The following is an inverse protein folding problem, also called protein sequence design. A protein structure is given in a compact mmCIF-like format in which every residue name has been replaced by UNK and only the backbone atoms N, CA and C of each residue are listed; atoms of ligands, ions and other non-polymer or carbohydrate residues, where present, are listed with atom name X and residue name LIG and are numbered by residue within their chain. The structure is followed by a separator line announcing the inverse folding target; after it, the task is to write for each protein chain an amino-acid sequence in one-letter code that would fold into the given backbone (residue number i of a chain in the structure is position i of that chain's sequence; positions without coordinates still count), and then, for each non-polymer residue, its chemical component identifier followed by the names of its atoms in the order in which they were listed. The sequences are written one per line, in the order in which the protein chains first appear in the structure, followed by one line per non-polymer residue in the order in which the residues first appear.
data_IF_349902576478
#
_entry.id   IF_349902576478
#
_cell.length_a   1.000
_cell.length_b   1.000
_cell.length_c   1.000
_cell.angle_alpha   90.00
_cell.angle_beta   90.00
_cell.angle_gamma   90.00
#
_symmetry.space_group_name_H-M   'P 1'
#
loop_
_entity.id
_entity.type
_entity.pdbx_description
1 polymer ?
#
# COMPACT_ATOMS: atom_id res chain seq x y z
N UNK A 1 -0.60 -15.93 -16.96
CA UNK A 1 1.26 -16.10 -16.25
C UNK A 1 0.69 -16.57 -15.12
N UNK A 2 1.54 -17.23 -13.90
CA UNK A 2 1.63 -17.41 -12.84
C UNK A 2 2.07 -16.23 -11.97
N UNK A 3 1.29 -15.72 -11.08
CA UNK A 3 1.63 -14.53 -10.21
C UNK A 3 1.23 -15.07 -8.23
N UNK A 4 2.41 -14.66 -8.14
CA UNK A 4 2.71 -14.80 -6.39
C UNK A 4 2.09 -13.60 -6.10
N UNK A 5 0.56 -13.29 -4.95
CA UNK A 5 0.35 -12.15 -4.49
C UNK A 5 0.81 -12.32 -3.05
N UNK A 6 1.31 -11.73 -2.65
CA UNK A 6 1.47 -11.50 -1.00
C UNK A 6 0.84 -10.48 -0.54
N UNK A 7 -0.05 -10.68 0.96
CA UNK A 7 -0.98 -9.84 1.34
C UNK A 7 -2.52 -9.74 1.06
N UNK A 8 -2.75 -10.85 -0.25
CA UNK A 8 -4.01 -11.62 -0.26
C UNK A 8 -5.36 -11.38 0.76
N UNK A 9 -4.87 -11.34 2.36
CA UNK A 9 -5.81 -11.24 3.29
C UNK A 9 -5.92 -10.24 3.42
N UNK A 10 -5.17 -9.01 3.00
CA UNK A 10 -5.23 -7.42 2.97
C UNK A 10 -6.27 -6.75 2.13
N UNK A 11 -6.34 -5.30 2.60
CA UNK A 11 -7.44 -4.43 1.62
C UNK A 11 -6.95 -4.29 0.28
N UNK A 12 -6.09 -4.19 -0.61
CA UNK A 12 -6.30 -4.20 -1.93
C UNK A 12 -5.27 -5.64 -2.28
N UNK A 13 -5.18 -6.64 -1.41
CA UNK A 13 -4.59 -8.00 -1.80
C UNK A 13 -5.36 -8.96 -2.76
N UNK A 14 -7.13 -8.74 -1.97
CA UNK A 14 -8.04 -9.13 -2.21
C UNK A 14 -8.65 -9.09 -3.67
N UNK A 15 -8.88 -7.56 -4.05
CA UNK A 15 -9.47 -7.20 -5.23
C UNK A 15 -8.60 -7.49 -5.91
N UNK A 16 -7.27 -7.43 -6.20
CA UNK A 16 -6.36 -7.52 -6.85
C UNK A 16 -5.98 -9.17 -7.49
N UNK A 17 -6.80 -9.83 -6.44
CA UNK A 17 -6.10 -11.31 -6.49
C UNK A 17 -7.86 -11.66 -7.60
N UNK A 18 -8.59 -11.29 -7.19
CA UNK A 18 -9.76 -11.34 -8.05
C UNK A 18 -9.54 -11.09 -9.16
N UNK A 19 -8.80 -9.49 -9.59
CA UNK A 19 -9.09 -8.89 -10.69
C UNK A 19 -7.88 -10.31 -11.62
N UNK A 20 -6.87 -10.30 -11.26
CA UNK A 20 -5.90 -10.66 -11.91
C UNK A 20 -6.40 -12.37 -12.29
N UNK A 21 -7.69 -13.12 -11.43
CA UNK A 21 -8.40 -14.40 -11.79
C UNK A 21 -9.19 -13.78 -13.15
N UNK A 22 -9.97 -12.53 -12.61
CA UNK A 22 -10.87 -12.48 -13.83
C UNK A 22 -10.07 -12.06 -15.45
N UNK A 23 -8.98 -11.60 -15.18
CA UNK A 23 -7.58 -11.68 -16.30
C UNK A 23 -7.15 -13.25 -16.88
N UNK A 24 -7.56 -14.46 -16.03
CA UNK A 24 -7.10 -15.41 -16.69
C UNK A 24 -5.76 -15.53 -16.16
N UNK A 25 -4.92 -14.81 -15.04
CA UNK A 25 -3.80 -15.02 -14.59
C UNK A 25 -4.26 -16.48 -13.24
N UNK A 26 -2.90 -17.53 -13.47
CA UNK A 26 -3.17 -18.28 -11.72
C UNK A 26 -2.59 -18.13 -10.60
N UNK A 27 -3.18 -17.77 -9.45
CA UNK A 27 -2.56 -16.93 -8.51
C UNK A 27 -2.31 -18.01 -7.30
N UNK A 28 -1.09 -17.46 -6.79
CA UNK A 28 -0.83 -18.46 -5.29
C UNK A 28 -0.40 -17.50 -4.27
N UNK A 29 -0.48 -17.33 -3.25
CA UNK A 29 -0.37 -16.37 -1.81
C UNK A 29 0.44 -17.59 -0.91
N UNK A 30 1.25 -16.79 0.13
CA UNK A 30 1.57 -16.92 0.96
C UNK A 30 0.54 -16.29 2.22
N UNK A 31 0.49 -17.00 3.34
CA UNK A 31 -0.76 -16.60 4.35
C UNK A 31 -0.30 -17.13 5.87
N UNK A 32 0.02 -16.09 6.56
CA UNK A 32 -0.01 -17.13 8.30
C UNK A 32 -1.75 -17.59 8.29
N UNK A 33 -2.39 -17.38 8.41
CA UNK A 33 -3.71 -17.75 8.77
C UNK A 33 -4.69 -17.22 7.80
N UNK A 34 -5.71 -18.51 6.96
CA UNK A 34 -7.08 -18.21 6.50
C UNK A 34 -7.63 -17.58 7.82
N UNK A 35 -8.19 -18.50 8.76
CA UNK A 35 -9.17 -18.47 9.35
C UNK A 35 -9.45 -17.41 10.33
N UNK A 36 -7.95 -16.62 10.67
CA UNK A 36 -8.01 -15.86 11.71
C UNK A 36 -7.68 -14.31 11.57
N UNK A 37 -8.51 -13.84 11.58
CA UNK A 37 -7.80 -12.16 11.34
C UNK A 37 -7.10 -11.90 12.72
N UNK A 38 -5.58 -11.23 11.67
CA UNK A 38 -4.50 -10.78 12.19
C UNK A 38 -5.06 -9.76 13.55
N UNK A 39 -4.92 -10.54 14.96
CA UNK A 39 -5.08 -10.01 15.88
C UNK A 39 -4.17 -8.56 16.26
N UNK A 40 -3.28 -8.48 16.03
CA UNK A 40 -2.48 -7.36 15.78
C UNK A 40 -2.49 -6.13 15.30
N UNK A 41 -2.87 -6.17 14.18
CA UNK A 41 -3.64 -5.07 13.66
C UNK A 41 -4.97 -4.27 13.62
N UNK A 42 -5.65 -5.39 14.46
CA UNK A 42 -7.16 -4.70 15.00
C UNK A 42 -7.94 -4.68 12.86
N UNK A 43 -7.23 -5.02 12.27
CA UNK A 43 -8.12 -5.03 10.81
C UNK A 43 -8.70 -6.18 10.99
N UNK A 44 -10.07 -6.25 11.17
CA UNK A 44 -11.04 -6.90 10.78
C UNK A 44 -10.64 -7.39 9.26
N UNK A 45 -9.70 -8.68 9.22
CA UNK A 45 -9.32 -9.33 7.93
C UNK A 45 -10.32 -9.78 7.45
N UNK A 46 -10.99 -9.09 6.29
CA UNK A 46 -11.94 -8.88 5.42
C UNK A 46 -12.77 -10.74 4.98
N UNK A 47 -11.63 -11.72 5.37
CA UNK A 47 -11.74 -12.82 5.05
C UNK A 47 -12.76 -13.59 6.22
N UNK A 48 -13.76 -13.79 6.45
CA UNK A 48 -14.61 -14.49 7.25
C UNK A 48 -14.33 -15.24 6.95
N UNK A 49 -13.14 -16.55 7.19
CA UNK A 49 -12.56 -17.71 7.04
C UNK A 49 -12.70 -18.37 5.24
N UNK A 50 -13.17 -17.49 4.75
CA UNK A 50 -13.28 -17.68 3.23
C UNK A 50 -12.08 -17.52 2.31
N UNK A 51 -11.45 -18.49 1.76
CA UNK A 51 -10.61 -18.67 0.56
C UNK A 51 -10.86 -17.76 -0.53
N UNK A 52 -10.86 -16.91 -1.17
CA UNK A 52 -10.78 -16.51 -2.61
C UNK A 52 -10.61 -18.28 -3.77
N UNK A 53 -11.76 -18.03 -4.19
CA UNK A 53 -11.95 -19.00 -5.12
C UNK A 53 -10.65 -18.95 -6.12
N UNK A 54 -10.36 -20.05 -6.72
CA UNK A 54 -9.07 -19.98 -8.16
C UNK A 54 -7.55 -19.80 -7.32
N UNK A 55 -7.59 -19.23 -6.05
CA UNK A 55 -6.51 -18.90 -5.34
C UNK A 55 -5.37 -20.39 -4.81
N UNK A 56 -4.11 -20.73 -5.18
CA UNK A 56 -3.38 -21.92 -4.24
C UNK A 56 -2.65 -20.84 -3.14
N UNK A 57 -3.23 -21.41 -2.30
CA UNK A 57 -2.47 -21.34 -0.62
C UNK A 57 -1.32 -21.97 -0.27
N UNK A 58 -0.20 -21.55 0.22
CA UNK A 58 0.79 -21.60 1.09
C UNK A 58 0.42 -20.95 2.60
N UNK A 59 0.91 -21.99 3.68
CA UNK A 59 0.86 -21.51 4.60
C UNK A 59 2.43 -20.80 5.31
N UNK A 60 2.34 -20.16 6.19
CA UNK A 60 4.00 -19.35 6.67
C UNK A 60 3.48 -18.31 6.94
N UNK A 61 4.64 -17.80 7.45
CA UNK A 61 5.21 -16.66 8.04
C UNK A 61 6.51 -16.12 7.08
N UNK A 62 5.70 -14.89 6.08
CA UNK A 62 7.22 -13.87 5.83
C UNK A 62 8.70 -14.03 6.10
N UNK A 63 8.56 -14.07 7.13
CA UNK A 63 10.02 -14.25 8.04
C UNK A 63 10.68 -15.07 8.24
N UNK A 64 9.89 -16.37 7.94
CA UNK A 64 10.47 -17.61 7.83
C UNK A 64 10.93 -17.83 6.23
N UNK A 65 12.07 -17.93 5.78
CA UNK A 65 12.74 -18.21 4.99
C UNK A 65 12.63 -19.22 3.84
N UNK A 66 12.62 -20.37 4.94
CA UNK A 66 12.58 -21.60 3.92
C UNK A 66 11.16 -21.85 3.34
N UNK A 67 10.20 -21.57 4.39
CA UNK A 67 8.52 -21.57 3.87
C UNK A 67 8.49 -20.94 2.70
N UNK A 68 9.15 -19.53 2.56
CA UNK A 68 9.12 -18.65 1.21
C UNK A 68 10.05 -19.08 0.06
N UNK A 69 10.60 -19.90 0.05
CA UNK A 69 11.63 -20.78 -0.50
C UNK A 69 11.13 -21.52 -1.39
N UNK A 70 10.35 -22.68 -0.06
CA UNK A 70 9.48 -23.97 -1.25
C UNK A 70 8.10 -23.82 -1.50
N UNK A 71 7.90 -22.81 -1.12
CA UNK A 71 6.37 -21.85 -1.57
C UNK A 71 6.73 -21.49 -3.20
N UNK A 72 7.72 -20.31 -3.10
CA UNK A 72 8.22 -20.15 -4.98
C UNK A 72 9.08 -21.18 -5.68
N UNK A 73 9.33 -21.79 -4.75
CA UNK A 73 9.95 -23.39 -5.65
C UNK A 73 9.16 -24.52 -6.40
N UNK A 74 8.27 -24.62 -5.66
CA UNK A 74 6.52 -25.08 -6.38
C UNK A 74 6.14 -24.27 -6.87
N UNK A 75 5.60 -22.91 -6.69
CA UNK A 75 4.92 -22.47 -7.98
C UNK A 75 5.34 -22.08 -9.11
N UNK A 76 6.53 -21.59 -8.85
CA UNK A 76 7.67 -20.85 -9.91
C UNK A 76 6.42 -19.67 -10.60
N UNK A 77 6.99 -19.06 -9.83
CA UNK A 77 5.85 -17.49 -10.84
C UNK A 77 6.45 -16.64 -12.01
N UNK A 78 5.79 -16.30 -12.84
CA UNK A 78 5.93 -15.22 -13.70
C UNK A 78 6.44 -14.25 -12.95
N UNK A 79 5.43 -13.94 -11.90
CA UNK A 79 5.48 -12.45 -11.25
C UNK A 79 5.34 -12.62 -9.87
N UNK A 80 5.82 -11.36 -9.37
CA UNK A 80 5.40 -11.49 -7.74
C UNK A 80 4.85 -10.24 -7.58
N UNK A 81 3.57 -9.88 -6.52
CA UNK A 81 3.45 -8.84 -6.13
C UNK A 81 3.43 -8.83 -4.99
N UNK A 82 4.14 -7.80 -4.20
CA UNK A 82 4.92 -7.91 -2.66
C UNK A 82 4.01 -7.07 -1.97
N UNK A 83 2.98 -6.97 -1.82
CA UNK A 83 2.00 -6.21 -0.69
C UNK A 83 1.88 -6.10 0.70
N UNK A 84 1.94 -7.43 1.05
CA UNK A 84 2.28 -7.97 2.89
C UNK A 84 3.08 -7.44 3.52
N UNK A 85 2.18 -5.96 3.98
CA UNK A 85 3.39 -5.40 4.54
C UNK A 85 2.51 -5.29 6.57
N UNK A 86 3.03 -4.71 7.29
CA UNK A 86 2.45 -3.57 8.29
C UNK A 86 2.24 -2.17 8.21
N UNK A 87 1.27 -1.60 7.64
CA UNK A 87 0.95 -0.65 7.00
C UNK A 87 0.46 0.36 8.03
N UNK A 88 0.39 0.23 9.22
CA UNK A 88 -0.14 1.39 10.56
C UNK A 88 1.40 2.30 10.44
N UNK A 89 1.42 3.53 10.24
CA UNK A 89 2.63 4.41 10.92
C UNK A 89 2.70 4.76 12.29
N UNK A 90 1.42 4.88 12.60
CA UNK A 90 1.02 5.26 13.67
C UNK A 90 1.71 3.83 15.17
N UNK A 91 0.95 2.88 14.69
CA UNK A 91 1.57 1.58 15.25
C UNK A 91 3.10 0.88 15.39
N UNK A 92 3.57 1.77 14.04
CA UNK A 92 5.06 1.31 13.85
C UNK A 92 6.05 2.34 14.98
N UNK A 93 5.42 3.33 15.50
CA UNK A 93 6.25 3.76 16.94
C UNK A 93 6.15 2.65 18.33
N UNK A 94 5.33 1.82 18.60
CA UNK A 94 5.58 1.30 19.73
C UNK A 94 5.69 -0.14 19.11
N UNK A 95 5.74 -0.28 17.97
CA UNK A 95 6.45 -2.15 17.14
C UNK A 95 7.02 -2.03 16.82
N UNK A 96 8.44 -1.19 16.44
CA UNK A 96 9.41 -0.91 15.74
C UNK A 96 9.97 -2.38 15.35
N UNK A 97 10.07 -3.34 16.36
CA UNK A 97 10.91 -5.20 15.87
C UNK A 97 9.77 -5.38 14.79
N UNK A 98 8.62 -5.66 14.96
CA UNK A 98 7.50 -6.38 14.39
C UNK A 98 7.65 -5.89 13.02
N UNK A 99 7.28 -4.27 13.02
CA UNK A 99 7.50 -3.57 11.74
C UNK A 99 8.67 -3.64 10.81
N UNK A 100 9.87 -3.81 11.19
CA UNK A 100 11.08 -4.33 10.77
C UNK A 100 11.07 -5.37 10.14
N UNK A 101 10.63 -6.91 10.89
CA UNK A 101 10.63 -8.01 10.67
C UNK A 101 9.75 -8.20 9.30
N UNK A 102 8.67 -7.69 9.72
CA UNK A 102 7.24 -7.59 8.26
C UNK A 102 7.93 -7.07 7.11
N UNK A 103 8.25 -5.55 7.11
CA UNK A 103 8.50 -5.00 6.40
C UNK A 103 9.89 -5.01 5.74
N UNK A 104 10.82 -5.57 6.66
CA UNK A 104 11.93 -5.62 5.90
C UNK A 104 12.59 -6.92 5.13
N UNK A 105 12.72 -8.02 6.83
CA UNK A 105 13.36 -8.90 6.65
C UNK A 105 11.89 -9.93 5.74
N UNK A 106 10.92 -9.60 5.66
CA UNK A 106 9.79 -10.28 4.97
C UNK A 106 10.25 -10.04 3.55
N UNK A 107 10.44 -9.07 3.21
CA UNK A 107 11.09 -8.59 1.68
C UNK A 107 12.13 -8.69 0.92
N UNK A 108 12.93 -9.07 2.25
CA UNK A 108 14.46 -9.15 2.01
C UNK A 108 14.69 -11.24 2.05
N UNK A 109 13.53 -11.94 2.45
CA UNK A 109 13.90 -13.19 2.86
C UNK A 109 12.73 -13.54 1.02
N UNK A 110 11.68 -12.79 0.55
CA UNK A 110 11.16 -12.89 -0.95
C UNK A 110 11.51 -12.51 -1.95
N UNK A 111 12.63 -11.45 -1.59
CA UNK A 111 13.16 -11.27 -2.50
C UNK A 111 14.36 -11.77 -3.32
N UNK A 112 15.20 -12.47 -1.98
CA UNK A 112 15.95 -13.29 -2.06
C UNK A 112 15.61 -15.28 -2.41
N UNK A 113 15.03 -15.75 -2.10
CA UNK A 113 14.29 -16.76 -2.29
C UNK A 113 13.85 -16.66 -3.91
N UNK A 114 13.19 -15.82 -4.29
CA UNK A 114 13.21 -14.99 -5.76
C UNK A 114 13.91 -15.88 -6.20
N UNK A 115 14.91 -14.64 -6.42
CA UNK A 115 16.23 -14.57 -7.06
C UNK A 115 16.79 -16.03 -7.01
N UNK A 116 17.12 -17.07 -6.00
CA UNK A 116 17.33 -18.34 -5.85
C UNK A 116 16.69 -19.67 -6.70
N UNK A 117 15.30 -19.17 -6.27
CA UNK A 117 14.56 -20.12 -6.76
C UNK A 117 13.36 -20.52 -7.73
N UNK A 118 13.41 -19.17 -8.56
CA UNK A 118 12.72 -18.43 -9.90
C UNK A 118 13.49 -17.54 -10.53
N UNK A 119 14.24 -18.77 -11.95
CA UNK A 119 15.51 -18.18 -12.51
C UNK A 119 14.91 -17.48 -13.94
N UNK A 120 13.41 -17.66 -13.90
CA UNK A 120 12.77 -16.94 -15.07
C UNK A 120 11.87 -16.34 -14.61
N UNK A 121 11.70 -15.31 -13.78
CA UNK A 121 10.61 -14.47 -12.93
C UNK A 121 11.05 -13.60 -13.83
N UNK A 122 10.04 -12.48 -14.15
CA UNK A 122 9.17 -11.52 -14.98
C UNK A 122 9.72 -10.20 -14.27
N UNK A 123 9.02 -10.30 -13.25
CA UNK A 123 8.74 -8.71 -12.48
C UNK A 123 8.62 -9.16 -10.81
N UNK A 124 9.29 -8.23 -9.96
CA UNK A 124 8.77 -8.38 -9.07
C UNK A 124 8.34 -7.02 -7.96
N UNK A 125 6.84 -6.63 -8.13
CA UNK A 125 6.43 -6.15 -8.08
C UNK A 125 6.41 -5.44 -6.29
N UNK A 126 7.16 -4.40 -6.07
CA UNK A 126 6.92 -4.03 -4.68
C UNK A 126 6.31 -3.24 -4.05
N UNK A 127 5.30 -3.00 -3.08
CA UNK A 127 4.50 -2.16 -2.78
C UNK A 127 5.08 -0.91 -1.76
N UNK A 128 5.66 0.19 -1.95
CA UNK A 128 6.47 0.66 -1.33
C UNK A 128 5.59 1.94 -1.20
N UNK A 129 5.83 3.20 -0.54
CA UNK A 129 5.09 4.32 0.16
C UNK A 129 6.33 5.64 0.25
N UNK A 130 4.73 6.78 -0.33
CA UNK A 130 5.30 8.17 0.11
C UNK A 130 5.93 8.25 1.01
N UNK A 131 5.82 7.47 2.27
CA UNK A 131 6.33 7.73 3.76
C UNK A 131 7.50 7.97 3.77
N UNK A 132 8.47 7.05 2.55
CA UNK A 132 9.76 6.94 1.97
C UNK A 132 10.40 7.84 1.98
N UNK A 133 9.66 9.47 1.05
CA UNK A 133 10.74 10.84 1.14
C UNK A 133 10.69 11.40 2.23
N UNK A 134 9.88 11.46 3.46
CA UNK A 134 9.85 11.99 4.43
C UNK A 134 9.61 13.41 4.50
N UNK A 135 10.09 14.18 5.12
CA UNK A 135 10.39 15.51 5.18
C UNK A 135 10.84 16.24 4.31
N UNK A 136 10.60 16.85 3.23
CA UNK A 136 11.10 17.42 2.10
C UNK A 136 11.13 19.31 2.46
N UNK A 137 12.00 19.87 1.71
CA UNK A 137 11.79 21.92 1.70
C UNK A 137 10.46 21.45 0.61
N UNK A 138 10.21 22.72 0.59
CA UNK A 138 8.90 23.33 -0.11
C UNK A 138 9.13 23.30 -1.48
N UNK A 139 10.62 23.33 -1.77
CA UNK A 139 10.59 23.90 -3.22
C UNK A 139 11.13 22.20 -4.01
N UNK A 140 10.89 21.18 -3.03
CA UNK A 140 11.06 20.05 -3.84
C UNK A 140 9.60 19.36 -4.05
N UNK A 141 8.35 19.89 -3.62
CA UNK A 141 7.29 19.43 -4.60
C UNK A 141 6.95 19.83 -5.50
N UNK A 142 6.49 19.44 -6.42
CA UNK A 142 5.65 17.38 -6.02
C UNK A 142 7.02 16.82 -6.04
N UNK A 143 7.01 16.24 -5.11
CA UNK A 143 8.62 15.09 -5.01
C UNK A 143 8.37 13.99 -6.58
N UNK A 144 9.35 14.25 -6.67
CA UNK A 144 9.96 13.20 -8.16
C UNK A 144 10.99 12.06 -7.41
N UNK A 145 11.02 10.82 -8.14
CA UNK A 145 11.32 9.64 -7.78
C UNK A 145 12.83 9.92 -7.85
N UNK A 146 13.89 10.62 -8.59
CA UNK A 146 14.98 10.50 -8.76
C UNK A 146 16.14 11.52 -8.33
N UNK A 147 15.06 12.84 -7.88
CA UNK A 147 15.71 13.99 -7.09
C UNK A 147 15.99 14.75 -6.06
N UNK A 148 15.78 12.89 -4.85
CA UNK A 148 15.32 13.46 -3.72
C UNK A 148 16.17 12.30 -2.91
N UNK A 149 16.68 12.86 -1.38
CA UNK A 149 17.07 12.07 -0.81
C UNK A 149 15.45 11.49 0.28
N UNK A 150 15.78 10.24 0.87
CA UNK A 150 15.13 9.65 1.34
C UNK A 150 15.03 9.50 2.52
N UNK A 151 14.17 10.25 3.25
CA UNK A 151 14.27 10.99 4.81
C UNK A 151 13.37 10.27 5.63
N UNK A 152 13.22 9.40 6.44
CA UNK A 152 12.14 8.36 6.90
C UNK A 152 11.58 9.71 8.08
N UNK A 153 9.97 9.87 8.21
CA UNK A 153 9.82 10.45 9.95
C UNK A 153 9.86 9.32 10.88
N UNK A 154 9.37 8.38 10.40
CA UNK A 154 8.32 7.24 11.56
C UNK A 154 9.47 5.78 10.93
N UNK A 155 9.68 4.76 11.83
CA UNK A 155 9.84 3.56 12.06
C UNK A 155 9.54 2.45 10.71
N UNK A 156 7.92 2.91 10.50
CA UNK A 156 7.74 2.11 8.73
C UNK A 156 8.42 2.89 7.76
N UNK A 157 8.71 3.96 7.64
CA UNK A 157 9.31 4.44 6.77
C UNK A 157 11.18 4.10 6.19
N UNK A 158 11.65 3.99 8.10
CA UNK A 158 12.67 3.27 7.67
C UNK A 158 12.44 2.02 7.02
N UNK A 159 12.00 1.52 7.22
CA UNK A 159 11.80 -0.41 6.71
C UNK A 159 11.27 -0.29 5.46
N UNK A 160 11.00 0.68 4.96
CA UNK A 160 10.45 0.56 3.63
C UNK A 160 11.87 1.36 2.69
N UNK A 161 12.37 2.15 3.40
CA UNK A 161 13.65 2.83 2.59
C UNK A 161 14.52 1.93 2.56
N UNK A 162 14.85 1.00 3.74
CA UNK A 162 15.84 -0.26 3.56
C UNK A 162 15.50 -1.32 2.75
N UNK A 163 14.28 -1.46 2.25
CA UNK A 163 13.67 -2.49 1.93
C UNK A 163 13.90 -1.64 -0.31
N UNK A 164 13.43 -0.92 -0.09
CA UNK A 164 13.84 0.03 -1.83
C UNK A 164 15.57 -0.34 -1.81
N UNK A 165 15.97 0.23 -1.27
CA UNK A 165 17.13 0.00 -0.89
C UNK A 165 18.08 -1.49 -1.40
N UNK A 166 17.47 -2.47 -0.45
CA UNK A 166 18.20 -3.34 -1.16
C UNK A 166 17.57 -4.49 -2.41
N UNK A 167 16.51 -4.00 -2.33
CA UNK A 167 15.59 -4.10 -4.16
C UNK A 167 16.46 -3.18 -5.03
N UNK A 168 16.94 -2.06 -5.16
CA UNK A 168 17.86 -1.57 -6.01
C UNK A 168 19.19 -2.40 -5.80
N UNK A 169 19.96 -2.65 -4.85
CA UNK A 169 20.66 -3.40 -5.42
C UNK A 169 21.16 -4.90 -6.10
N UNK A 170 19.77 -5.68 -5.72
CA UNK A 170 19.42 -6.70 -6.16
C UNK A 170 19.43 -6.93 -7.50
N UNK A 171 18.99 -5.50 -8.20
CA UNK A 171 18.71 -5.09 -9.78
C UNK A 171 20.12 -4.70 -10.07
N UNK A 172 20.84 -3.65 -9.51
CA UNK A 172 22.37 -3.20 -9.99
C UNK A 172 23.31 -4.80 -10.07
N UNK A 173 23.25 -5.32 -8.60
CA UNK A 173 24.01 -6.82 -8.39
C UNK A 173 24.17 -7.77 -8.91
N UNK A 174 22.42 -8.26 -9.82
CA UNK A 174 22.14 -9.44 -10.15
C UNK A 174 21.06 -9.46 -11.17
N UNK A 175 20.99 -8.06 -11.72
CA UNK A 175 19.88 -7.45 -12.38
C UNK A 175 18.44 -8.12 -12.13
N UNK A 176 17.88 -8.42 -11.05
CA UNK A 176 17.05 -8.33 -10.41
C UNK A 176 15.76 -7.76 -10.56
N UNK A 177 14.42 -8.21 -11.65
CA UNK A 177 13.52 -7.79 -12.09
C UNK A 177 12.58 -7.03 -10.97
N UNK A 178 12.73 -5.84 -9.88
CA UNK A 178 12.05 -5.12 -9.58
C UNK A 178 11.70 -4.28 -9.84
N UNK A 179 10.29 -3.97 -9.27
CA UNK A 179 9.86 -2.26 -9.60
C UNK A 179 9.46 -1.74 -8.23
N UNK A 180 9.67 -1.09 -8.23
CA UNK A 180 8.94 -0.08 -6.47
C UNK A 180 7.69 0.60 -7.30
N UNK A 181 6.92 0.51 -6.07
CA UNK A 181 5.55 1.45 -6.47
C UNK A 181 5.87 1.96 -4.94
N UNK A 182 6.41 3.48 -4.99
CA UNK A 182 5.74 4.61 -3.52
C UNK A 182 4.33 4.93 -3.92
N UNK A 183 3.47 4.31 -3.30
CA UNK A 183 2.20 4.90 -2.98
C UNK A 183 1.95 5.79 -2.32
N UNK A 184 0.64 6.40 -2.96
CA UNK A 184 0.22 7.72 -2.01
C UNK A 184 -0.83 6.72 -0.96
N UNK A 185 -1.36 7.56 0.24
CA UNK A 185 -2.18 6.98 0.92
C UNK A 185 -3.46 6.50 0.69
N UNK A 186 -3.58 5.07 -0.06
CA UNK A 186 -4.78 4.69 -0.61
C UNK A 186 -6.16 4.48 0.23
N UNK A 187 -7.17 4.81 -0.37
CA UNK A 187 -8.38 4.80 0.26
C UNK A 187 -9.32 3.93 -0.47
N UNK A 188 -10.70 3.73 0.38
CA UNK A 188 -11.87 3.24 -0.42
C UNK A 188 -11.80 1.66 0.21
N UNK A 189 -11.51 1.48 1.04
CA UNK A 189 -11.41 0.29 2.45
C UNK A 189 -13.21 -0.03 2.65
N UNK A 190 -13.61 -0.85 2.58
CA UNK A 190 -15.17 -1.87 2.88
C UNK A 190 -15.37 -2.20 4.45
N UNK A 191 -14.18 -2.52 5.11
CA UNK A 191 -14.24 -3.16 6.48
C UNK A 191 -13.28 -2.25 7.27
N UNK A 192 -13.00 -1.58 7.02
CA UNK A 192 -11.49 -0.98 8.23
C UNK A 192 -11.68 0.44 7.88
N UNK A 193 -12.31 0.80 9.26
CA UNK A 193 -12.10 2.43 9.54
C UNK A 193 -10.79 2.85 10.17
N UNK A 194 -9.94 2.34 10.26
CA UNK A 194 -8.72 3.17 10.92
C UNK A 194 -8.26 3.76 10.42
N UNK A 195 -7.84 4.37 8.96
CA UNK A 195 -7.83 4.94 8.19
C UNK A 195 -8.33 6.44 8.20
N UNK A 196 -7.61 7.91 7.93
CA UNK A 196 -8.02 9.02 8.12
C UNK A 196 -9.47 9.17 7.62
N UNK A 197 -10.01 8.92 6.40
CA UNK A 197 -10.77 9.11 5.46
C UNK A 197 -11.75 8.02 5.88
N UNK A 198 -11.58 6.71 5.88
CA UNK A 198 -13.00 5.95 6.66
C UNK A 198 -12.89 6.00 7.77
N UNK A 199 -12.61 6.43 8.99
CA UNK A 199 -12.88 6.68 10.00
C UNK A 199 -13.46 8.54 10.38
N UNK A 200 -12.93 8.96 9.59
CA UNK A 200 -13.55 10.12 9.16
C UNK A 200 -15.24 9.97 8.84
N UNK A 201 -15.42 9.41 7.78
CA UNK A 201 -16.47 8.97 6.69
C UNK A 201 -17.44 8.01 8.30
N UNK A 202 -16.82 6.55 8.77
CA UNK A 202 -17.47 6.25 10.04
C UNK A 202 -18.05 7.14 11.21
N UNK A 203 -17.51 8.09 11.82
CA UNK A 203 -17.61 9.11 12.59
C UNK A 203 -18.54 9.84 12.53
N UNK A 204 -18.76 10.41 11.57
CA UNK A 204 -19.82 11.33 10.62
C UNK A 204 -20.94 10.85 10.49
N UNK A 205 -21.21 9.22 9.98
CA UNK A 205 -22.48 8.89 9.49
C UNK A 205 -22.96 7.91 10.97
N UNK A 206 -22.24 7.81 12.17
CA UNK A 206 -22.85 7.34 13.22
C UNK A 206 -23.33 8.89 13.91
N UNK A 207 -23.18 10.08 13.59
CA UNK A 207 -24.11 11.06 14.10
C UNK A 207 -23.27 11.02 15.45
N UNK A 208 -21.77 10.72 15.75
CA UNK A 208 -21.24 11.28 16.44
C UNK A 208 -20.98 12.87 16.72
N UNK A 209 -21.00 13.77 17.67
CA UNK A 209 -20.72 15.23 17.94
C UNK A 209 -19.78 15.10 19.09
N UNK A 210 -18.86 15.67 19.17
CA UNK A 210 -18.05 16.11 18.31
C UNK A 210 -17.72 14.41 18.09
N UNK A 211 -17.02 14.47 16.57
CA UNK A 211 -15.85 13.92 15.97
C UNK A 211 -14.59 14.26 16.57
N UNK A 212 -13.75 13.08 16.57
CA UNK A 212 -11.87 13.38 16.69
C UNK A 212 -11.00 13.18 16.20
N UNK A 213 -10.50 13.91 15.77
CA UNK A 213 -9.72 13.86 14.88
C UNK A 213 -8.20 14.43 15.06
N UNK A 214 -7.10 14.28 14.66
CA UNK A 214 -5.57 14.81 14.93
C UNK A 214 -5.38 16.07 14.36
N UNK A 215 -3.90 16.47 14.07
CA UNK A 215 -3.73 17.59 13.19
C UNK A 215 -4.63 17.63 11.82
N UNK A 216 -5.21 19.10 12.35
CA UNK A 216 -5.61 19.46 10.47
C UNK A 216 -4.91 19.44 9.83
N UNK A 217 -3.41 20.23 9.84
CA UNK A 217 -2.30 20.83 9.02
C UNK A 217 -2.12 19.92 7.91
N UNK A 218 -1.63 18.51 8.33
CA UNK A 218 -0.86 18.24 7.43
C UNK A 218 -1.44 17.49 5.61
N UNK A 219 -0.60 18.17 5.59
CA UNK A 219 -1.11 17.81 3.74
C UNK A 219 -0.80 16.63 3.08
N UNK A 220 -1.77 15.76 2.30
CA UNK A 220 -1.60 14.17 1.92
C UNK A 220 -1.87 14.16 0.43
N UNK A 221 -1.57 13.89 -0.19
CA UNK A 221 -1.98 12.66 -1.60
C UNK A 221 -3.20 11.22 -1.21
N UNK A 222 -3.87 11.54 -2.05
CA UNK A 222 -4.72 10.40 -1.93
C UNK A 222 -5.11 9.55 -2.70
N UNK A 223 -4.94 8.44 -3.14
CA UNK A 223 -5.37 7.68 -3.97
C UNK A 223 -6.45 6.75 -3.53
N UNK A 224 -7.48 6.57 -4.80
CA UNK A 224 -8.30 5.66 -4.41
C UNK A 224 -8.11 4.12 -4.77
N UNK A 225 -8.51 2.74 -4.30
CA UNK A 225 -7.87 1.60 -4.39
C UNK A 225 -8.22 0.98 -5.82
N UNK A 226 -9.08 1.49 -6.69
CA UNK A 226 -9.70 0.76 -8.00
C UNK A 226 -7.80 1.62 -9.06
N UNK A 227 -7.90 2.69 -8.70
CA UNK A 227 -6.87 3.57 -9.84
C UNK A 227 -5.26 2.63 -9.47
N UNK A 228 -5.21 2.46 -7.87
CA UNK A 228 -4.43 1.96 -7.28
C UNK A 228 -4.32 0.31 -7.74
N UNK A 229 -4.95 -0.38 -7.72
CA UNK A 229 -5.07 -2.07 -8.37
C UNK A 229 -4.35 -1.86 -9.84
N UNK A 230 -5.47 -0.58 -10.88
CA UNK A 230 -4.95 -1.33 -12.54
C UNK A 230 -3.30 -0.50 -12.25
N UNK A 231 -2.41 0.18 -11.43
CA UNK A 231 -1.34 0.46 -11.84
C UNK A 231 -0.70 -0.85 -11.36
N UNK A 232 -1.15 -1.81 -10.23
CA UNK A 232 -0.59 -2.93 -10.31
C UNK A 232 -0.61 -4.06 -11.34
N UNK A 233 -1.89 -4.10 -11.75
CA UNK A 233 -2.36 -5.10 -13.15
C UNK A 233 -1.43 -4.61 -14.67
N UNK A 234 -1.42 -2.92 -14.57
CA UNK A 234 -0.52 -2.64 -15.80
C UNK A 234 0.59 -3.08 -15.41
N UNK A 235 1.43 -3.08 -14.43
CA UNK A 235 2.71 -3.73 -14.53
C UNK A 235 2.64 -4.76 -14.54
N UNK A 236 2.01 -5.83 -14.19
CA UNK A 236 2.08 -7.23 -13.99
C UNK A 236 1.93 -7.67 -15.23
N UNK A 237 1.27 -7.25 -15.88
CA UNK A 237 1.12 -7.56 -17.35
C UNK A 237 1.73 -6.90 -18.48
N UNK A 238 2.62 -5.52 -18.37
CA UNK A 238 3.65 -4.97 -18.94
C UNK A 238 4.02 -5.76 -19.85
N UNK A 239 4.69 -5.63 -21.24
CA UNK A 239 5.86 -6.31 -21.71
C UNK A 239 7.17 -5.24 -22.10
N UNK A 240 7.00 -4.29 -21.20
CA UNK A 240 8.23 -3.16 -21.38
C UNK A 240 9.53 -3.75 -19.89
N UNK A 241 10.85 -3.48 -20.68
CA UNK A 241 12.12 -3.58 -19.56
C UNK A 241 12.16 -2.54 -18.95
N UNK A 242 11.72 -1.38 -19.42
CA UNK A 242 12.06 0.15 -18.89
C UNK A 242 11.40 0.36 -17.65
N UNK A 243 10.75 -0.41 -17.13
CA UNK A 243 10.34 -0.27 -15.79
C UNK A 243 11.10 -1.54 -14.36
N UNK A 244 11.87 -2.13 -15.18
CA UNK A 244 12.78 -2.94 -14.39
C UNK A 244 13.69 -2.05 -13.76
N UNK A 245 13.66 -2.09 -12.45
CA UNK A 245 15.29 -1.26 -11.65
C UNK A 245 13.82 -0.15 -10.95
N UNK A 246 13.20 0.09 -11.37
CA UNK A 246 12.60 1.58 -11.29
C UNK A 246 11.47 1.90 -10.09
N UNK A 247 11.66 3.11 -9.36
CA UNK A 247 10.93 3.29 -8.57
C UNK A 247 10.18 4.23 -9.34
N UNK A 248 8.50 4.06 -8.96
CA UNK A 248 7.18 5.06 -9.53
C UNK A 248 6.39 5.32 -9.07
N UNK A 249 6.13 6.48 -8.87
CA UNK A 249 5.32 7.08 -8.12
C UNK A 249 3.58 7.17 -8.34
N UNK A 250 2.80 6.21 -7.25
CA UNK A 250 1.36 5.76 -7.93
C UNK A 250 0.90 6.88 -7.10
N UNK A 251 0.13 7.88 -7.62
CA UNK A 251 -0.29 8.69 -6.89
C UNK A 251 -1.27 9.72 -7.37
N UNK A 252 -1.92 11.02 -7.49
CA UNK A 252 -3.05 11.53 -8.05
C UNK A 252 -2.38 12.78 -8.33
N UNK A 253 -1.38 12.96 -7.89
CA UNK A 253 -0.94 14.34 -7.67
C UNK A 253 -1.84 15.81 -7.13
N UNK A 254 -2.90 14.84 -6.38
CA UNK A 254 -3.57 16.07 -6.07
C UNK A 254 -3.77 16.33 -3.96
N UNK A 255 -2.79 16.94 -3.52
CA UNK A 255 -2.70 17.01 -2.36
C UNK A 255 -3.73 18.19 -1.65
N UNK A 256 -4.01 17.52 -0.30
CA UNK A 256 -5.22 18.20 -0.04
C UNK A 256 -4.91 18.31 1.90
N UNK A 257 -5.44 19.12 2.81
CA UNK A 257 -5.36 19.02 3.92
C UNK A 257 -6.29 18.27 4.92
N UNK A 258 -5.88 17.73 5.79
CA UNK A 258 -6.86 17.12 6.70
C UNK A 258 -7.63 17.95 6.94
N UNK A 259 -8.19 18.88 7.37
CA UNK A 259 -8.94 20.20 7.71
C UNK A 259 -9.84 20.09 6.01
N UNK A 260 -9.41 19.95 4.96
CA UNK A 260 -10.23 20.15 3.76
C UNK A 260 -11.06 19.12 3.47
N UNK A 261 -10.21 18.42 3.20
CA UNK A 261 -10.67 16.11 3.37
C UNK A 261 -12.09 16.53 4.29
N UNK A 262 -11.78 16.79 5.86
CA UNK A 262 -13.21 16.11 6.77
C UNK A 262 -14.11 17.60 6.10
N UNK A 263 -13.54 18.55 6.05
CA UNK A 263 -14.72 19.29 4.98
C UNK A 263 -15.62 18.65 3.61
N UNK A 264 -14.81 18.40 2.97
CA UNK A 264 -15.19 17.51 1.98
C UNK A 264 -16.05 16.26 2.66
N UNK A 265 -15.76 15.64 3.39
CA UNK A 265 -16.82 14.46 3.69
C UNK A 265 -17.30 14.66 4.08
N UNK A 266 -17.92 15.70 4.85
CA UNK A 266 -18.91 16.55 5.85
C UNK A 266 -19.82 16.87 4.67
N UNK A 267 -19.56 17.33 4.06
CA UNK A 267 -20.73 17.84 2.62
C UNK A 267 -21.50 16.67 2.27
N UNK A 268 -20.63 15.41 1.39
CA UNK A 268 -21.05 14.06 1.41
C UNK A 268 -21.94 13.58 2.05
N UNK A 269 -21.53 13.30 3.21
CA UNK A 269 -22.38 12.57 4.66
C UNK A 269 -23.45 13.70 5.52
N UNK A 270 -23.44 14.94 4.52
CA UNK A 270 -24.48 15.62 5.41
C UNK A 270 -23.90 15.80 6.74
N UNK A 271 -22.79 15.68 7.02
CA UNK A 271 -22.45 16.15 8.74
C UNK A 271 -22.49 17.34 8.80
N UNK A 272 -23.20 18.06 9.94
CA UNK A 272 -23.24 19.39 10.98
C UNK A 272 -22.70 19.39 12.18
N UNK A 273 -22.34 18.11 12.90
CA UNK A 273 -21.88 18.09 14.38
C UNK A 273 -20.44 18.67 13.95
N UNK A 274 -19.73 18.62 15.45
CA UNK A 274 -18.66 19.52 15.58
C UNK A 274 -17.48 18.64 15.58
N UNK A 275 -16.31 19.19 15.10
CA UNK A 275 -15.17 18.28 14.60
C UNK A 275 -14.30 19.32 16.14
N UNK A 276 -13.97 17.88 16.90
CA UNK A 276 -12.87 18.36 17.60
C UNK A 276 -11.26 17.37 17.26
N UNK A 277 -10.42 18.94 16.87
CA UNK A 277 -8.80 18.65 16.54
C UNK A 277 -8.18 18.51 17.95
N UNK A 278 -7.03 18.02 17.37
CA UNK A 278 -5.99 17.37 18.06
C UNK A 278 -6.05 16.74 19.06
N UNK A 279 -7.44 15.99 18.90
CA UNK A 279 -7.65 14.69 20.09
C UNK A 279 -6.94 13.79 20.51
N UNK A 280 -5.60 13.76 19.46
CA UNK A 280 -4.88 12.16 19.33
C UNK A 280 -3.54 12.82 19.80
N UNK A 281 -2.53 12.33 20.92
CA UNK A 281 -0.85 12.52 21.13
C UNK A 281 -0.09 13.33 19.17
N UNK A 282 0.82 13.96 19.45
CA UNK A 282 1.27 14.51 18.55
C UNK A 282 2.13 13.17 18.41
N UNK A 283 2.65 12.64 16.62
CA UNK A 283 3.92 11.77 16.62
C UNK A 283 5.32 12.08 17.27
N UNK A 284 6.07 11.47 17.42
CA UNK A 284 7.44 11.98 17.58
C UNK A 284 7.87 13.41 16.22
N UNK A 285 7.52 12.86 15.17
CA UNK A 285 8.31 13.30 14.24
C UNK A 285 7.22 13.41 12.95
N UNK A 286 6.33 14.22 12.59
CA UNK A 286 5.35 14.10 11.44
C UNK A 286 5.69 15.45 10.31
N UNK A 287 5.20 14.29 9.17
CA UNK A 287 5.41 14.49 7.66
C UNK A 287 4.72 15.81 7.67
N UNK A 288 4.99 17.32 7.64
CA UNK A 288 3.96 18.24 7.34
C UNK A 288 3.36 18.21 5.59
N UNK A 289 3.64 17.43 4.69
CA UNK A 289 3.25 17.24 3.09
C UNK A 289 3.71 16.46 2.80
N UNK A 290 3.33 15.75 2.09
CA UNK A 290 3.09 14.15 1.06
C UNK A 290 2.47 14.89 -0.38
N UNK A 291 3.35 14.92 -1.46
CA UNK A 291 2.57 15.44 -2.30
C UNK A 291 3.46 15.40 -3.77
N UNK A 292 3.30 14.11 -4.36
CA UNK A 292 4.17 13.54 -5.70
C UNK A 292 3.53 14.21 -6.76
N UNK A 293 4.59 13.98 -7.38
CA UNK A 293 4.38 13.94 -8.98
C UNK A 293 4.08 12.38 -9.67
N UNK A 294 3.49 12.21 -10.22
CA UNK A 294 2.94 11.15 -11.05
C UNK A 294 3.57 10.58 -12.44
N UNK A 295 4.30 12.11 -13.17
CA UNK A 295 4.75 11.60 -14.49
C UNK A 295 5.19 10.14 -14.95
N UNK A 296 6.29 9.64 -14.25
CA UNK A 296 6.46 8.65 -14.48
C UNK A 296 6.19 7.51 -14.76
N UNK A 297 5.07 7.22 -13.85
CA UNK A 297 3.87 5.92 -13.98
C UNK A 297 3.02 6.52 -15.48
N UNK A 298 2.90 7.79 -15.99
CA UNK A 298 2.53 8.12 -16.90
C UNK A 298 3.28 7.42 -18.17
N UNK A 299 4.41 8.20 -18.03
CA UNK A 299 5.39 7.82 -18.99
C UNK A 299 5.88 6.09 -19.21
N UNK A 300 5.85 5.51 -18.05
CA UNK A 300 6.68 4.19 -18.10
C UNK A 300 5.35 2.87 -18.38
N UNK A 301 4.44 3.41 -17.64
CA UNK A 301 3.29 2.35 -17.26
C UNK A 301 2.02 2.98 -18.10
N UNK A 302 1.96 4.23 -18.96
CA UNK A 302 0.97 4.67 -19.28
C UNK A 302 -0.65 4.76 -18.45
N UNK A 303 -0.28 4.86 -17.35
CA UNK A 303 -0.68 4.64 -16.24
C UNK A 303 -1.53 6.40 -15.24
N UNK A 304 -2.52 6.32 -15.62
CA UNK A 304 -3.15 7.87 -14.65
C UNK A 304 -4.08 7.48 -14.05
N UNK A 305 -4.55 7.93 -12.66
CA UNK A 305 -5.67 8.06 -11.88
C UNK A 305 -6.71 8.46 -13.02
N UNK A 306 -8.33 7.22 -12.83
CA UNK A 306 -9.36 7.54 -13.24
C UNK A 306 -10.28 7.91 -12.73
N UNK A 307 -10.61 8.31 -11.36
CA UNK A 307 -11.37 9.00 -10.35
C UNK A 307 -10.44 9.72 -9.74
N UNK A 308 -11.02 11.29 -9.49
CA UNK A 308 -11.10 12.25 -8.65
C UNK A 308 -10.93 12.09 -7.39
N UNK A 309 -10.41 12.56 -6.17
CA UNK A 309 -10.31 12.62 -4.88
C UNK A 309 -11.80 12.40 -4.60
N UNK A 310 -12.91 13.49 -5.16
CA UNK A 310 -14.29 13.53 -5.02
C UNK A 310 -15.00 12.89 -5.21
N UNK A 311 -14.68 11.76 -6.45
CA UNK A 311 -15.85 10.28 -7.00
C UNK A 311 -14.84 9.43 -6.23
N UNK A 312 -13.74 9.07 -5.61
CA UNK A 312 -13.59 7.70 -4.86
C UNK A 312 -14.27 8.29 -3.30
N UNK A 313 -13.91 9.49 -2.83
CA UNK A 313 -14.96 10.03 -1.44
C UNK A 313 -16.05 9.56 -1.75
N UNK A 314 -17.17 9.92 -2.42
CA UNK A 314 -18.64 9.66 -2.97
C UNK A 314 -19.10 7.99 -2.47
N UNK A 315 -18.32 7.31 -3.73
CA UNK A 315 -17.93 5.64 -3.71
C UNK A 315 -17.59 5.22 -2.43
N UNK A 316 -16.76 5.68 -1.22
CA UNK A 316 -16.46 4.91 -0.44
C UNK A 316 -17.58 5.23 0.42
N UNK A 317 -17.84 6.56 1.24
CA UNK A 317 -19.03 7.29 1.37
C UNK A 317 -20.64 6.16 1.21
N UNK A 318 -20.67 6.00 -0.16
CA UNK A 318 -22.11 5.22 -0.18
C UNK A 318 -21.91 3.86 0.10
N UNK A 319 -20.83 3.68 0.44
CA UNK A 319 -20.90 1.97 1.14
C UNK A 319 -21.14 1.96 2.38
N UNK A 320 -20.53 3.08 3.42
CA UNK A 320 -21.07 3.05 4.69
C UNK A 320 -22.08 3.24 4.65
N UNK A 321 -22.70 4.31 3.94
CA UNK A 321 -24.00 5.13 4.42
C UNK A 321 -25.23 3.54 3.99
N UNK A 322 -24.53 2.58 3.10
CA UNK A 322 -25.48 1.77 3.06
C UNK A 322 -26.21 0.73 4.79
#
# INVERSE_FOLDING_TARGET
MKIFVTGVTGFLGQELAETLISHGHEIATLTRNVARGDRATNTESMIKGETISGVRYYFGDLTDYLVVSDALKDFQPDVIIHLAAQTSVAYSFTHMKEVFDVNFIGVFNMSEAARREVPNLKRFIWSGSAEEYGIQPEEAYPTKEDDLQLHAASPYGVAKIASENWLKYLNLAYGFPCVVFRNANSFGRKHSHQFVIESIIFQMIQGKSPIKLGDPEPIRDFIFEPDLLDAYVMAAESNSSEILGEAINITTSEPISIRDLAAEIAKITNYHGEIQWNSFPKRALEIPKLNMDNSKAKRLLGWEPKHTLKEGLNITASYWMK
#
